data_IF_275534278218
#
_entry.id   IF_275534278218
#
_cell.length_a   1.000
_cell.length_b   1.000
_cell.length_c   1.000
_cell.angle_alpha   90.00
_cell.angle_beta   90.00
_cell.angle_gamma   90.00
#
_symmetry.space_group_name_H-M   'P 1'
#
loop_
_entity.id
_entity.type
_entity.pdbx_description
1 polymer ?
#
# COMPACT_ATOMS: atom_id res chain seq x y z
N UNK A 1 -3.91 11.16 12.44
CA UNK A 1 -2.54 10.60 13.17
C UNK A 1 -3.24 9.90 14.66
N UNK A 2 -3.51 8.40 14.74
CA UNK A 2 -3.75 7.84 16.26
C UNK A 2 -3.63 7.90 17.30
N UNK A 3 -3.49 7.50 17.89
CA UNK A 3 -3.10 7.39 19.62
C UNK A 3 -2.31 6.55 19.01
N UNK A 4 -0.94 6.83 18.66
CA UNK A 4 0.20 5.92 19.15
C UNK A 4 0.90 5.69 20.34
N UNK A 5 0.97 4.90 20.39
CA UNK A 5 2.07 4.26 21.44
C UNK A 5 3.75 3.84 21.49
N UNK A 6 4.01 4.41 19.84
CA UNK A 6 5.53 4.31 19.91
C UNK A 6 5.87 5.83 19.64
N UNK A 7 7.32 5.92 19.56
CA UNK A 7 7.50 7.33 18.79
C UNK A 7 7.27 8.05 17.17
N UNK A 8 6.08 7.41 17.01
CA UNK A 8 6.58 8.12 15.26
C UNK A 8 5.69 9.48 15.17
N UNK A 9 5.00 9.81 16.37
CA UNK A 9 4.79 11.44 16.70
C UNK A 9 5.93 12.31 16.78
N UNK A 10 6.69 11.64 17.46
CA UNK A 10 7.94 12.64 18.08
C UNK A 10 8.84 12.52 16.76
N UNK A 11 9.24 11.41 15.81
CA UNK A 11 9.74 11.37 14.89
C UNK A 11 9.59 12.18 13.77
N UNK A 12 8.10 12.57 13.30
CA UNK A 12 7.31 13.20 12.87
C UNK A 12 7.69 14.69 12.97
N UNK A 13 7.69 14.85 14.10
CA UNK A 13 7.68 16.73 14.85
C UNK A 13 9.26 17.05 14.79
N UNK A 14 10.09 15.77 14.88
CA UNK A 14 11.55 16.37 14.58
C UNK A 14 11.83 16.43 13.05
N UNK A 15 10.95 16.31 12.07
CA UNK A 15 11.76 16.78 11.06
C UNK A 15 11.47 18.36 10.50
N UNK A 16 10.83 18.82 11.29
CA UNK A 16 10.34 20.68 11.12
C UNK A 16 10.37 21.00 9.91
N UNK A 17 9.51 20.15 9.58
CA UNK A 17 8.76 21.16 8.08
C UNK A 17 7.60 21.82 8.22
N UNK A 18 7.39 23.15 7.43
CA UNK A 18 6.09 23.93 7.44
C UNK A 18 5.54 23.04 6.22
N UNK A 19 5.79 22.15 5.66
CA UNK A 19 4.91 20.79 4.56
C UNK A 19 4.11 19.78 5.50
N UNK A 20 4.96 19.53 6.73
CA UNK A 20 4.34 18.68 7.26
C UNK A 20 2.46 18.69 8.36
N UNK A 21 1.56 18.23 8.10
CA UNK A 21 0.37 18.83 8.96
C UNK A 21 0.61 17.73 9.79
N UNK A 22 0.15 17.24 10.74
CA UNK A 22 -0.21 16.52 11.40
C UNK A 22 -1.39 16.56 11.98
N UNK A 23 -2.57 15.37 11.95
CA UNK A 23 -3.95 15.50 12.28
C UNK A 23 -4.43 15.20 13.26
N UNK A 24 -4.50 15.59 14.42
CA UNK A 24 -5.09 14.39 15.64
C UNK A 24 -6.47 13.71 15.60
N UNK A 25 -6.25 12.64 15.44
CA UNK A 25 -7.41 11.19 15.35
C UNK A 25 -7.26 10.15 16.39
N UNK A 26 -8.75 9.76 16.28
CA UNK A 26 -9.05 8.90 16.89
C UNK A 26 -9.46 7.53 16.58
N UNK A 27 -8.79 6.14 16.75
CA UNK A 27 -9.65 5.23 16.02
C UNK A 27 -10.69 4.73 16.50
N UNK A 28 -11.52 4.19 15.43
CA UNK A 28 -13.13 3.53 16.32
C UNK A 28 -12.37 1.91 16.39
N UNK A 29 -11.96 1.34 17.15
CA UNK A 29 -11.48 0.49 18.43
C UNK A 29 -12.58 -0.64 18.28
N UNK A 30 -13.62 -0.48 18.23
CA UNK A 30 -14.82 -1.25 17.96
C UNK A 30 -14.86 -1.68 16.57
N UNK A 31 -14.54 -1.26 15.67
CA UNK A 31 -14.24 -1.78 14.19
C UNK A 31 -13.34 -2.80 14.21
N UNK A 32 -13.85 -3.78 13.60
CA UNK A 32 -13.01 -4.97 13.30
C UNK A 32 -13.34 -5.54 12.01
N UNK A 33 -14.35 -5.08 11.28
CA UNK A 33 -15.05 -5.23 9.55
C UNK A 33 -13.55 -4.85 8.91
N UNK A 34 -12.37 -6.22 8.48
CA UNK A 34 -11.99 -5.94 7.22
C UNK A 34 -10.70 -4.41 6.87
N UNK A 35 -10.24 -4.21 8.09
CA UNK A 35 -9.27 -3.06 8.11
C UNK A 35 -10.05 -1.69 8.33
N UNK A 36 -11.44 -1.60 8.26
CA UNK A 36 -12.46 -0.02 8.05
C UNK A 36 -11.83 1.00 8.83
N UNK A 37 -11.12 1.00 9.76
CA UNK A 37 -10.31 1.93 10.14
C UNK A 37 -9.19 2.82 9.88
N UNK A 38 -8.45 1.95 8.69
CA UNK A 38 -7.53 2.32 7.75
C UNK A 38 -8.55 3.38 7.11
N UNK A 39 -9.58 3.09 5.97
CA UNK A 39 -10.23 4.00 5.49
C UNK A 39 -10.76 5.04 6.01
N UNK A 40 -10.87 5.21 7.03
CA UNK A 40 -11.34 6.42 8.00
C UNK A 40 -10.68 6.92 8.04
N UNK A 41 -9.18 6.98 8.42
CA UNK A 41 -8.15 7.13 8.63
C UNK A 41 -7.57 8.16 7.27
N UNK A 42 -7.59 7.22 6.03
CA UNK A 42 -7.28 7.68 4.84
C UNK A 42 -8.17 9.13 4.41
N UNK A 43 -9.77 8.67 4.98
CA UNK A 43 -10.79 9.45 4.08
C UNK A 43 -10.48 10.80 4.85
N UNK A 44 -10.18 10.88 6.75
CA UNK A 44 -10.23 12.08 6.95
C UNK A 44 -8.61 12.91 6.64
N UNK A 45 -7.69 12.24 6.11
CA UNK A 45 -6.33 12.75 5.40
C UNK A 45 -6.93 13.48 4.26
N UNK A 46 -7.39 12.98 3.37
CA UNK A 46 -7.63 13.23 1.99
C UNK A 46 -8.71 14.48 2.27
N UNK A 47 -10.18 14.31 3.42
CA UNK A 47 -10.39 15.74 3.16
C UNK A 47 -10.19 17.21 3.83
N UNK A 48 -8.79 16.95 4.76
CA UNK A 48 -7.63 17.76 4.14
C UNK A 48 -6.57 18.50 3.73
N UNK A 49 -6.84 17.56 2.36
CA UNK A 49 -5.87 18.04 0.82
C UNK A 49 -6.95 19.34 0.30
N UNK A 50 -6.02 20.06 -0.39
CA UNK A 50 -6.36 21.24 -0.74
C UNK A 50 -5.83 21.42 -2.15
N UNK A 51 -4.52 20.37 -2.57
CA UNK A 51 -4.57 20.40 -4.17
C UNK A 51 -5.35 19.90 -4.81
N UNK A 52 -4.84 19.90 -6.36
CA UNK A 52 -6.19 19.38 -7.26
C UNK A 52 -5.87 17.85 -7.24
N UNK A 53 -4.51 17.08 -6.90
CA UNK A 53 -4.44 15.99 -6.53
C UNK A 53 -4.18 15.49 -5.41
N UNK A 54 -4.20 14.17 -4.78
CA UNK A 54 -4.30 13.97 -3.73
C UNK A 54 -3.50 12.81 -3.53
N UNK A 55 -2.30 12.77 -2.83
CA UNK A 55 -1.41 11.56 -3.17
C UNK A 55 -1.07 10.95 -1.91
N UNK A 56 -1.70 9.57 -2.04
CA UNK A 56 -1.44 8.85 -0.46
C UNK A 56 -0.77 7.53 -0.63
N UNK A 57 0.39 7.37 0.63
CA UNK A 57 1.12 6.30 0.55
C UNK A 57 0.74 5.65 1.95
N UNK A 58 0.55 4.41 2.00
CA UNK A 58 1.00 3.64 3.29
C UNK A 58 2.53 4.04 4.30
N UNK A 59 2.37 4.21 5.51
CA UNK A 59 3.71 4.28 6.27
C UNK A 59 4.76 2.93 6.05
N UNK A 60 4.49 2.13 5.43
CA UNK A 60 5.91 1.19 4.31
C UNK A 60 5.72 1.45 3.13
N UNK A 61 5.23 2.02 2.44
CA UNK A 61 5.25 2.50 1.24
C UNK A 61 6.81 3.64 1.01
N UNK A 62 7.29 3.60 0.07
CA UNK A 62 8.48 4.45 -0.41
C UNK A 62 8.53 5.10 -1.82
N UNK A 63 9.04 6.19 -2.15
CA UNK A 63 9.17 6.34 -3.78
C UNK A 63 10.50 6.56 -3.87
N UNK A 64 11.08 5.78 -5.15
CA UNK A 64 12.40 5.85 -5.70
C UNK A 64 12.63 7.67 -5.77
N UNK A 65 13.88 8.17 -5.76
CA UNK A 65 14.57 10.04 -6.17
C UNK A 65 14.40 9.50 -7.52
N UNK A 66 15.21 9.07 -8.40
CA UNK A 66 14.93 8.81 -9.36
C UNK A 66 13.31 8.74 -10.29
N UNK A 67 12.21 8.60 -9.77
CA UNK A 67 11.26 8.69 -10.41
C UNK A 67 10.30 9.51 -10.38
N UNK A 68 10.44 10.27 -8.82
CA UNK A 68 10.15 11.97 -8.94
C UNK A 68 9.91 12.57 -10.40
N UNK A 69 11.27 13.00 -10.53
CA UNK A 69 10.35 13.82 -12.07
C UNK A 69 9.33 13.12 -13.12
N UNK A 70 9.20 11.87 -13.23
CA UNK A 70 8.02 11.08 -13.89
C UNK A 70 6.98 10.88 -13.52
N UNK A 71 6.54 11.07 -12.45
CA UNK A 71 5.29 10.75 -11.11
C UNK A 71 4.68 12.25 -11.38
N UNK A 72 5.36 12.94 -11.18
CA UNK A 72 5.24 15.17 -11.74
C UNK A 72 4.75 14.70 -12.69
N UNK A 73 5.81 14.34 -13.75
CA UNK A 73 5.32 14.57 -15.37
C UNK A 73 3.89 14.03 -15.58
N UNK A 74 3.50 12.95 -15.13
CA UNK A 74 2.49 12.38 -14.93
C UNK A 74 1.02 12.87 -14.34
N UNK A 75 1.51 13.75 -13.30
CA UNK A 75 0.55 14.60 -12.83
C UNK A 75 -0.07 15.87 -13.88
N UNK A 76 0.77 16.34 -14.18
CA UNK A 76 0.92 17.47 -15.02
C UNK A 76 0.36 17.41 -16.60
N UNK A 77 0.74 16.06 -17.21
CA UNK A 77 -0.02 15.92 -18.49
C UNK A 77 -1.70 15.52 -18.29
N UNK A 78 -1.63 14.54 -16.89
CA UNK A 78 -3.16 14.77 -16.65
C UNK A 78 -3.80 15.47 -16.37
N UNK A 79 -2.96 16.32 -15.68
CA UNK A 79 -3.90 17.66 -14.77
C UNK A 79 -5.39 18.39 -15.80
N UNK A 80 -5.24 18.34 -16.72
CA UNK A 80 -6.11 19.11 -17.51
C UNK A 80 -7.11 18.05 -18.36
N UNK A 81 -7.16 16.77 -18.23
CA UNK A 81 -7.85 15.16 -18.77
C UNK A 81 -8.93 15.07 -17.51
N UNK A 82 -9.76 15.69 -17.98
CA UNK A 82 -11.23 15.25 -16.99
C UNK A 82 -11.49 13.94 -16.95
N UNK A 83 -10.91 13.18 -18.20
CA UNK A 83 -11.59 11.40 -18.12
C UNK A 83 -10.59 10.46 -17.09
N UNK A 84 -9.25 11.09 -16.98
CA UNK A 84 -8.38 10.64 -15.89
C UNK A 84 -8.93 11.01 -14.78
N UNK A 85 -9.24 10.09 -13.89
CA UNK A 85 -9.57 10.34 -12.25
C UNK A 85 -8.60 9.96 -10.85
N UNK A 86 -7.47 9.28 -11.42
CA UNK A 86 -6.50 8.46 -10.68
C UNK A 86 -5.50 8.77 -11.56
N UNK A 87 -4.30 7.79 -10.80
CA UNK A 87 -2.73 7.85 -11.38
C UNK A 87 -2.41 6.02 -10.36
N UNK A 88 -2.34 5.41 -10.92
CA UNK A 88 -2.07 3.88 -10.94
C UNK A 88 -0.82 3.60 -11.15
N UNK A 89 -0.14 3.18 -10.05
CA UNK A 89 1.02 3.21 -9.90
C UNK A 89 2.06 1.19 -9.92
N UNK A 90 3.18 1.08 -10.54
CA UNK A 90 3.45 -0.47 -10.49
C UNK A 90 3.45 -0.55 -8.64
N UNK A 91 3.96 -2.17 -8.50
CA UNK A 91 4.51 -2.26 -7.44
C UNK A 91 5.65 -3.31 -7.16
N UNK A 92 6.62 -3.28 -6.28
CA UNK A 92 7.45 -3.97 -5.53
C UNK A 92 7.21 -4.24 -4.05
N UNK A 93 6.53 -5.17 -3.98
CA UNK A 93 6.02 -5.91 -2.42
C UNK A 93 7.06 -6.31 -2.13
N UNK A 94 8.46 -6.18 -1.23
CA UNK A 94 9.20 -6.90 -0.78
C UNK A 94 9.14 -8.16 0.07
N UNK A 95 9.21 -9.13 0.62
CA UNK A 95 9.24 -10.31 0.97
C UNK A 95 10.01 -10.99 1.74
N UNK A 96 10.17 -10.97 3.30
CA UNK A 96 11.16 -11.97 3.63
C UNK A 96 12.52 -11.17 4.21
N UNK A 97 13.22 -10.28 3.09
CA UNK A 97 13.83 -9.61 3.08
C UNK A 97 14.23 -8.72 2.08
N UNK A 98 15.06 -7.97 1.80
CA UNK A 98 14.95 -6.78 0.40
C UNK A 98 15.08 -7.35 -0.34
N UNK A 99 15.83 -8.51 -0.58
CA UNK A 99 16.22 -8.82 -2.00
C UNK A 99 14.92 -10.01 -2.92
N UNK A 100 14.34 -9.95 -2.26
CA UNK A 100 12.66 -10.87 -2.62
C UNK A 100 11.63 -9.83 -2.67
N UNK A 101 10.85 -9.64 -4.38
CA UNK A 101 9.64 -9.26 -4.68
C UNK A 101 8.61 -10.77 -4.41
N UNK A 102 7.91 -10.52 -3.70
CA UNK A 102 6.43 -11.20 -3.99
C UNK A 102 5.51 -11.30 -5.25
N UNK A 103 5.48 -12.08 -6.12
CA UNK A 103 4.62 -11.74 -7.44
C UNK A 103 3.85 -12.69 -8.10
N UNK A 104 3.15 -13.74 -6.68
CA UNK A 104 1.64 -14.19 -6.68
C UNK A 104 0.82 -13.23 -7.18
N UNK A 105 -0.19 -13.96 -7.26
CA UNK A 105 -1.85 -13.00 -7.72
C UNK A 105 -1.90 -12.54 -6.60
N UNK A 106 -2.38 -13.03 -5.34
CA UNK A 106 -2.50 -12.89 -4.11
C UNK A 106 -1.94 -11.72 -3.84
N UNK A 107 -1.03 -10.79 -4.66
CA UNK A 107 -0.28 -9.42 -4.27
C UNK A 107 -0.75 -9.14 -5.45
N UNK A 108 -1.28 -7.57 -5.34
CA UNK A 108 -1.70 -6.53 -6.41
C UNK A 108 -0.52 -6.24 -7.55
N UNK A 109 -0.45 -6.09 -8.40
CA UNK A 109 0.09 -5.58 -9.44
C UNK A 109 0.38 -3.94 -9.48
N UNK A 110 -0.99 -3.09 -9.74
CA UNK A 110 -0.87 -1.88 -9.45
C UNK A 110 -2.07 -1.40 -8.73
N UNK A 111 -1.85 -0.31 -8.48
CA UNK A 111 -2.99 0.39 -7.56
C UNK A 111 -3.44 1.57 -8.01
N UNK A 112 -4.08 2.57 -7.91
CA UNK A 112 -4.20 3.75 -7.77
C UNK A 112 -3.38 4.71 -6.03
N UNK A 113 -2.89 5.85 -6.43
CA UNK A 113 -2.09 6.16 -4.98
C UNK A 113 -2.33 7.74 -5.63
N UNK A 114 -2.95 8.15 -6.62
CA UNK A 114 -3.08 9.62 -6.79
C UNK A 114 -4.59 9.61 -7.44
N UNK A 115 -5.25 10.43 -6.71
CA UNK A 115 -6.93 10.68 -7.17
C UNK A 115 -7.00 12.39 -6.99
N UNK A 116 -8.02 12.13 -8.00
CA UNK A 116 -8.13 14.36 -8.17
C UNK A 116 -9.05 14.38 -6.85
N UNK A 117 -8.32 15.46 -6.11
CA UNK A 117 -9.33 15.86 -4.92
C UNK A 117 -10.81 16.99 -5.29
N UNK A 118 -10.77 17.09 -6.90
CA UNK A 118 -12.33 17.87 -7.23
C UNK A 118 -13.00 16.85 -7.38
N UNK A 119 -13.41 15.22 -7.23
CA UNK A 119 -14.04 14.26 -7.44
C UNK A 119 -14.67 13.62 -6.15
N UNK A 120 -16.28 13.36 -6.12
CA UNK A 120 -16.66 12.46 -4.84
C UNK A 120 -16.00 11.29 -5.20
N UNK A 121 -14.97 11.09 -4.23
CA UNK A 121 -14.84 9.78 -3.72
C UNK A 121 -14.62 8.86 -2.46
N UNK A 122 -14.97 7.88 -1.91
CA UNK A 122 -14.60 7.47 -0.58
C UNK A 122 -13.38 6.36 -1.24
N UNK A 123 -12.92 6.04 0.23
CA UNK A 123 -12.01 5.08 0.83
C UNK A 123 -13.06 3.61 1.57
N UNK A 124 -13.34 2.10 0.76
CA UNK A 124 -13.72 1.47 1.41
C UNK A 124 -12.77 0.69 2.63
N UNK A 125 -11.45 0.83 2.36
CA UNK A 125 -10.67 0.02 2.87
C UNK A 125 -9.14 1.16 2.93
N UNK A 126 -7.83 0.74 3.58
CA UNK A 126 -6.54 1.37 3.50
C UNK A 126 -6.09 1.67 1.74
N UNK A 127 -6.89 0.76 1.25
CA UNK A 127 -6.32 0.37 -0.53
C UNK A 127 -6.50 1.16 -1.65
N UNK A 128 -8.25 0.96 -1.72
CA UNK A 128 -8.70 1.36 -2.86
C UNK A 128 -9.27 2.80 -2.61
N UNK A 129 -9.44 3.20 -3.86
CA UNK A 129 -10.81 4.38 -3.99
C UNK A 129 -11.88 3.95 -4.72
N UNK A 130 -13.22 4.33 -4.72
CA UNK A 130 -14.66 4.23 -5.40
C UNK A 130 -15.33 5.74 -5.56
N UNK A 131 -15.35 5.85 -6.50
CA UNK A 131 -16.01 6.46 -7.20
C UNK A 131 -17.26 6.71 -7.12
N UNK A 132 -17.99 7.79 -6.61
CA UNK A 132 -19.46 8.17 -6.20
C UNK A 132 -19.98 9.28 -7.52
N UNK A 133 -20.50 8.71 -8.16
CA UNK A 133 -21.57 9.49 -9.25
C UNK A 133 -22.96 9.04 -8.94
N UNK A 134 -23.15 8.34 -8.14
CA UNK A 134 -25.07 8.55 -7.10
C UNK A 134 -24.11 7.69 -5.57
N UNK A 135 -25.53 8.29 -4.79
CA UNK A 135 -25.34 8.06 -3.46
C UNK A 135 -25.05 6.70 -2.70
N UNK A 136 -25.67 5.76 -3.98
CA UNK A 136 -25.95 4.08 -3.46
C UNK A 136 -24.78 3.25 -4.38
N UNK A 137 -24.18 3.72 -5.66
CA UNK A 137 -23.68 2.70 -6.62
C UNK A 137 -21.84 3.89 -6.97
N UNK A 138 -20.76 2.87 -6.33
CA UNK A 138 -19.96 3.50 -6.68
C UNK A 138 -19.17 3.01 -8.08
N UNK A 139 -17.94 3.14 -8.28
CA UNK A 139 -17.23 2.05 -9.16
C UNK A 139 -15.54 2.62 -8.89
N UNK A 140 -15.01 1.53 -9.92
CA UNK A 140 -13.25 2.03 -9.52
C UNK A 140 -13.40 2.80 -10.52
N UNK A 141 -11.82 4.13 -9.99
CA UNK A 141 -12.06 5.68 -10.82
C UNK A 141 -11.32 5.22 -11.95
N UNK A 142 -11.41 6.26 -13.06
CA UNK A 142 -10.41 6.19 -14.58
C UNK A 142 -9.46 6.25 -14.37
N UNK A 143 -8.36 5.46 -14.84
CA UNK A 143 -6.71 5.67 -14.20
C UNK A 143 -5.78 6.26 -15.19
N UNK A 144 -4.71 6.31 -15.15
CA UNK A 144 -3.28 6.74 -16.09
C UNK A 144 -2.54 6.11 -15.40
N UNK A 145 -1.78 5.19 -15.54
CA UNK A 145 -0.76 4.66 -15.44
C UNK A 145 0.85 5.97 -15.61
N UNK A 146 1.40 5.92 -14.22
CA UNK A 146 2.20 6.97 -14.06
C UNK A 146 3.95 6.23 -14.56
N UNK A 147 3.74 4.63 -14.92
CA UNK A 147 4.67 3.84 -15.03
C UNK A 147 6.60 4.13 -14.29
N UNK A 148 5.62 4.58 -13.20
CA UNK A 148 6.95 4.54 -11.84
C UNK A 148 6.21 3.68 -10.87
N UNK A 149 7.29 2.48 -10.01
CA UNK A 149 6.59 1.60 -9.27
C UNK A 149 6.93 2.40 -7.71
N UNK A 150 5.80 1.85 -7.33
CA UNK A 150 6.43 1.99 -5.43
C UNK A 150 6.45 1.01 -5.02
N UNK A 151 7.68 1.29 -3.73
CA UNK A 151 8.39 0.37 -3.19
C UNK A 151 7.74 0.51 -1.93
N UNK A 152 7.20 -1.42 -1.54
CA UNK A 152 6.62 -1.52 -0.51
C UNK A 152 7.15 -2.31 0.35
N UNK A 153 7.72 -2.02 1.51
CA UNK A 153 8.97 -3.12 2.82
C UNK A 153 7.78 -3.72 3.66
N UNK A 154 6.33 -3.83 3.23
CA UNK A 154 5.29 -4.10 4.22
C UNK A 154 5.50 -5.70 4.85
N UNK A 155 6.28 -6.35 4.47
CA UNK A 155 7.05 -7.82 4.59
C UNK A 155 8.05 -7.96 4.43
N UNK A 156 9.06 -7.04 5.22
CA UNK A 156 10.74 -7.13 5.45
C UNK A 156 11.31 -6.69 6.94
N UNK A 157 10.56 -6.53 7.51
CA UNK A 157 10.89 -6.41 9.07
C UNK A 157 11.33 -7.44 9.31
N UNK A 158 12.07 -7.09 11.01
CA UNK A 158 12.86 -8.46 11.88
C UNK A 158 11.90 -9.19 12.20
N UNK A 159 11.59 -10.38 12.45
CA UNK A 159 10.63 -11.78 12.55
C UNK A 159 9.94 -10.79 13.61
N UNK A 160 10.41 -10.71 14.82
CA UNK A 160 10.16 -9.92 16.49
C UNK A 160 8.99 -8.66 15.79
N UNK A 161 9.76 -7.50 15.29
CA UNK A 161 9.47 -6.38 14.80
C UNK A 161 7.83 -6.74 13.85
N UNK A 162 7.46 -8.01 12.93
CA UNK A 162 6.52 -8.74 12.35
C UNK A 162 5.71 -9.27 13.70
N UNK A 163 5.98 -10.16 13.93
CA UNK A 163 5.19 -10.43 15.03
C UNK A 163 4.41 -9.32 15.72
N UNK A 164 4.89 -8.12 16.74
CA UNK A 164 4.57 -6.61 16.85
C UNK A 164 3.44 -6.07 16.25
N UNK A 165 3.61 -6.13 14.75
CA UNK A 165 2.81 -5.35 14.30
C UNK A 165 1.73 -6.44 13.98
N UNK A 166 1.68 -7.28 14.13
CA UNK A 166 0.60 -8.47 13.78
C UNK A 166 0.01 -8.43 15.30
N UNK A 167 0.36 -8.57 15.98
CA UNK A 167 -0.64 -8.54 17.47
C UNK A 167 -1.08 -7.17 17.24
N UNK A 168 -0.64 -5.95 17.18
CA UNK A 168 -0.97 -4.48 17.16
C UNK A 168 -2.41 -4.40 16.16
N UNK A 169 -1.99 -4.92 15.60
CA UNK A 169 -3.12 -4.38 14.27
C UNK A 169 -4.09 -5.68 13.70
N UNK A 170 -3.81 -7.01 14.94
CA UNK A 170 -5.13 -8.27 14.37
C UNK A 170 -6.63 -7.90 14.89
N UNK A 171 -6.70 -6.67 16.01
CA UNK A 171 -7.60 -6.36 16.27
C UNK A 171 -8.89 -6.00 15.48
N UNK A 172 -8.37 -5.25 14.29
CA UNK A 172 -8.80 -4.66 13.23
C UNK A 172 -9.79 -5.60 12.51
N UNK A 173 -9.61 -6.88 11.89
CA UNK A 173 -9.46 -8.25 11.37
C UNK A 173 -10.13 -9.02 11.66
N UNK A 174 -10.86 -9.26 12.92
CA UNK A 174 -12.17 -9.69 13.30
C UNK A 174 -12.10 -11.44 13.60
N UNK A 175 -10.63 -11.98 13.67
CA UNK A 175 -10.45 -13.79 13.58
C UNK A 175 -9.20 -13.31 14.59
N UNK A 176 -8.54 -14.48 15.07
CA UNK A 176 -7.72 -14.97 15.42
C UNK A 176 -6.31 -15.29 14.78
N UNK A 177 -5.48 -13.81 14.66
CA UNK A 177 -4.24 -14.01 13.91
C UNK A 177 -2.91 -14.61 14.48
N UNK A 178 -2.75 -16.48 13.15
CA UNK A 178 -1.90 -17.20 13.55
C UNK A 178 -1.02 -16.67 14.28
N UNK A 179 0.01 -17.00 15.39
CA UNK A 179 1.55 -16.10 15.44
C UNK A 179 2.44 -16.47 14.04
N UNK A 180 3.02 -15.27 14.09
CA UNK A 180 3.99 -14.96 12.70
C UNK A 180 5.52 -15.83 13.45
N UNK A 181 5.53 -16.77 13.08
CA UNK A 181 6.60 -17.57 13.03
C UNK A 181 8.25 -17.63 12.24
N UNK A 182 7.58 -16.55 11.12
CA UNK A 182 9.16 -16.27 10.12
C UNK A 182 8.02 -16.19 8.99
N UNK A 183 8.98 -15.92 7.85
CA UNK A 183 8.27 -15.53 6.46
C UNK A 183 8.61 -16.89 5.74
N UNK A 184 7.93 -17.16 5.03
CA UNK A 184 7.18 -18.50 4.20
C UNK A 184 6.17 -18.22 3.42
N UNK A 185 6.95 -18.40 1.87
CA UNK A 185 6.39 -18.18 1.16
C UNK A 185 6.38 -19.58 -0.26
N UNK A 186 5.66 -20.21 -1.23
CA UNK A 186 6.27 -20.82 -2.55
C UNK A 186 7.61 -20.15 -2.78
N UNK A 187 8.18 -20.52 -2.98
CA UNK A 187 9.55 -20.08 -3.79
C UNK A 187 9.07 -19.80 -5.09
N UNK A 188 8.21 -20.28 -6.17
CA UNK A 188 7.25 -19.65 -7.42
C UNK A 188 6.76 -18.67 -7.05
N UNK A 189 6.60 -18.20 -6.24
CA UNK A 189 5.32 -16.87 -5.51
C UNK A 189 6.31 -15.79 -5.62
N UNK A 190 7.86 -15.88 -5.50
CA UNK A 190 8.30 -14.47 -5.19
C UNK A 190 9.68 -14.48 -6.38
N UNK A 191 10.00 -13.81 -6.67
CA UNK A 191 11.59 -13.06 -7.55
C UNK A 191 12.55 -12.81 -6.70
N UNK A 192 13.55 -12.52 -7.04
CA UNK A 192 14.89 -11.72 -7.07
C UNK A 192 14.80 -10.11 -7.89
N UNK A 193 14.35 -9.21 -6.81
CA UNK A 193 15.18 -7.54 -6.82
C UNK A 193 16.58 -7.78 -7.68
N UNK A 194 16.50 -6.85 -8.65
CA UNK A 194 17.39 -6.43 -9.18
C UNK A 194 17.66 -4.55 -9.48
N UNK A 195 16.58 -4.20 -8.98
CA UNK A 195 16.96 -3.01 -9.09
C UNK A 195 17.82 -2.23 -7.79
N UNK A 196 17.34 -0.38 -7.60
CA UNK A 196 18.13 -0.18 -6.22
C UNK A 196 16.98 0.19 -5.51
N UNK A 197 17.27 0.37 -4.60
CA UNK A 197 16.23 0.45 -3.35
C UNK A 197 16.63 1.99 -2.92
N UNK A 198 15.36 2.73 -3.11
CA UNK A 198 15.26 4.35 -2.76
C UNK A 198 16.41 4.55 -1.23
N UNK A 199 17.22 5.67 -1.46
CA UNK A 199 18.58 6.02 -0.57
C UNK A 199 17.85 6.32 0.82
N UNK A 200 16.68 6.78 0.97
CA UNK A 200 16.18 7.15 2.33
C UNK A 200 15.95 6.11 3.30
N UNK A 201 15.29 4.94 2.03
CA UNK A 201 15.59 3.50 2.96
C UNK A 201 16.91 2.74 3.56
N UNK A 202 17.54 2.80 2.80
CA UNK A 202 19.00 2.43 3.21
C UNK A 202 19.43 2.29 4.69
N UNK A 203 19.31 3.18 5.93
CA UNK A 203 19.71 2.63 6.95
C UNK A 203 18.84 1.96 7.81
N UNK A 204 17.43 2.11 7.32
CA UNK A 204 16.38 1.23 7.73
C UNK A 204 16.17 -0.32 7.56
N UNK A 205 16.74 -0.39 6.25
CA UNK A 205 17.01 -1.63 5.60
C UNK A 205 18.13 -2.47 6.23
N UNK A 206 19.54 -1.48 6.62
CA UNK A 206 20.45 -2.17 7.76
C UNK A 206 20.02 -2.21 8.63
N UNK A 207 19.67 -1.88 9.75
CA UNK A 207 18.85 -1.73 11.34
C UNK A 207 17.73 -2.37 11.54
N UNK A 208 16.57 -2.74 10.60
CA UNK A 208 15.65 -3.15 10.98
C UNK A 208 14.53 -4.01 10.10
N UNK A 209 15.32 -4.38 8.81
CA UNK A 209 14.71 -5.21 8.08
C UNK A 209 15.48 -6.62 8.44
N UNK A 210 14.43 -7.81 7.92
CA UNK A 210 15.44 -9.20 7.87
C UNK A 210 16.03 -9.15 6.41
N UNK A 211 17.14 -10.29 7.22
CA UNK A 211 18.12 -10.13 6.15
C UNK A 211 18.53 -11.61 5.83
N UNK A 212 17.92 -12.78 6.46
CA UNK A 212 18.32 -14.19 6.43
C UNK A 212 16.93 -14.74 5.62
N UNK A 213 16.50 -13.95 4.80
CA UNK A 213 15.24 -14.68 4.29
C UNK A 213 15.57 -15.69 3.28
N UNK A 214 15.65 -16.68 2.30
CA UNK A 214 15.61 -17.48 1.64
C UNK A 214 14.37 -18.54 1.04
N UNK A 215 13.57 -18.04 0.28
CA UNK A 215 12.57 -19.35 -0.13
C UNK A 215 13.25 -20.93 0.09
N UNK A 216 12.36 -21.49 1.27
CA UNK A 216 12.61 -23.24 1.13
C UNK A 216 12.61 -24.21 0.15
N UNK A 217 13.67 -24.73 -1.02
CA UNK A 217 13.51 -25.20 -1.64
C UNK A 217 12.60 -26.19 -1.48
N UNK A 218 12.43 -27.19 -0.12
CA UNK A 218 11.89 -28.05 0.28
C UNK A 218 10.40 -27.64 0.48
N UNK A 219 9.73 -26.37 0.01
CA UNK A 219 8.44 -26.14 0.43
C UNK A 219 7.34 -26.74 -0.31
N UNK A 220 6.23 -27.37 0.88
CA UNK A 220 5.33 -28.28 0.35
C UNK A 220 4.25 -27.38 0.13
N UNK A 221 3.33 -27.40 -0.81
CA UNK A 221 2.38 -26.72 -1.11
C UNK A 221 1.31 -26.95 -0.25
N UNK A 222 0.31 -26.38 0.65
CA UNK A 222 -0.76 -26.75 0.98
C UNK A 222 -1.63 -27.17 0.44
N UNK A 223 -2.65 -28.37 0.41
CA UNK A 223 -3.65 -28.88 -0.36
C UNK A 223 -4.87 -27.45 -0.42
N UNK A 224 -4.72 -26.73 0.34
CA UNK A 224 -5.68 -25.53 0.38
C UNK A 224 -5.03 -24.54 -1.30
N UNK A 225 -4.62 -25.72 -2.28
CA UNK A 225 -4.31 -25.06 -3.69
C UNK A 225 -5.90 -24.86 -4.04
N UNK A 226 -7.19 -24.27 -3.41
CA UNK A 226 -8.20 -23.95 -5.03
C UNK A 226 -7.43 -23.27 -5.96
N UNK A 227 -6.98 -23.62 -7.06
CA UNK A 227 -7.65 -23.33 -8.35
C UNK A 227 -8.61 -22.62 -8.82
N UNK A 228 -8.84 -21.56 -7.94
CA UNK A 228 -9.66 -21.03 -8.23
C UNK A 228 -9.76 -20.67 -10.30
N UNK A 229 -10.86 -21.68 -10.62
CA UNK A 229 -10.86 -21.28 -11.71
C UNK A 229 -11.88 -19.90 -12.19
N UNK A 230 -11.04 -19.46 -11.76
CA UNK A 230 -12.11 -17.85 -11.53
C UNK A 230 -11.19 -16.52 -11.17
N UNK A 231 -10.27 -16.46 -11.52
CA UNK A 231 -9.07 -15.22 -11.55
C UNK A 231 -8.91 -14.62 -12.75
N UNK A 232 -9.99 -14.51 -13.39
CA UNK A 232 -10.18 -14.31 -14.86
C UNK A 232 -10.67 -13.02 -14.68
N UNK A 233 -11.49 -12.20 -13.86
CA UNK A 233 -12.39 -11.22 -13.36
C UNK A 233 -11.72 -10.33 -12.38
N UNK A 234 -11.10 -10.82 -11.36
CA UNK A 234 -10.82 -9.96 -9.82
C UNK A 234 -9.44 -8.73 -10.03
N UNK A 235 -8.78 -9.15 -11.37
CA UNK A 235 -7.32 -7.94 -11.42
C UNK A 235 -7.44 -7.98 -12.26
N UNK A 236 -8.05 -7.50 -13.79
CA UNK A 236 -7.81 -7.06 -15.16
C UNK A 236 -7.40 -5.73 -14.32
N UNK A 237 -6.29 -4.99 -15.33
CA UNK A 237 -6.42 -4.08 -14.94
C UNK A 237 -7.58 -3.21 -15.58
N UNK A 238 -8.36 -2.77 -14.67
CA UNK A 238 -9.49 -2.18 -14.79
C UNK A 238 -9.64 -0.30 -15.60
N UNK A 239 -8.81 -0.20 -15.38
CA UNK A 239 -7.95 1.33 -15.83
C UNK A 239 -8.35 1.84 -17.12
N UNK A 240 -8.44 0.69 -18.27
CA UNK A 240 -8.50 1.34 -19.65
C UNK A 240 -10.06 1.26 -20.12
N UNK A 241 -10.68 2.70 -19.78
CA UNK A 241 -12.01 2.67 -20.19
C UNK A 241 -12.16 1.88 -21.83
N UNK A 242 -13.06 0.93 -21.90
CA UNK A 242 -13.40 0.33 -23.36
C UNK A 242 -14.17 1.58 -23.60
N UNK A 243 -14.38 1.87 -24.84
CA UNK A 243 -15.24 2.33 -25.66
C UNK A 243 -16.97 1.75 -25.72
#
# INVERSE_FOLDING_TARGET
MGDSEDDTLERIQAIKSDKIVIIPTFWNEKMQDRGFVYAQQKMIAQYNCTGDWAFYLEGDEVLHEDDLPKIRAAMENNFNNQDVEALAFDYFHFFGSPDWLATSPAWYRQECRIIRNTIRSFAPDGLFWVVMNKNSRGRYPKAALVGAPIYHYGHVRSIAAMQAKNQRVGKYWGHDHPLFNGYQIDPEAVCRFSGKHPAIVVDWLVNEAEKNFAPDANYQASKKRVKTPLGHENRKTFWLGTE
#
